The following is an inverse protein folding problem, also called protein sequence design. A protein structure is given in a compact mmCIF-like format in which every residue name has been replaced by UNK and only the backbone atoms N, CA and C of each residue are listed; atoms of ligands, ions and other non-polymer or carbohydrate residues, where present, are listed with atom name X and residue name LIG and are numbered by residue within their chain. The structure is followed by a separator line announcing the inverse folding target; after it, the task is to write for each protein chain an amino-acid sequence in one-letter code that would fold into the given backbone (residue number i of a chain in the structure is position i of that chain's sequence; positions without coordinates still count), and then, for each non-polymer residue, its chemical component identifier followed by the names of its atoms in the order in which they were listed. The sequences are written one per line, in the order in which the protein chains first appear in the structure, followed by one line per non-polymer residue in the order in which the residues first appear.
data_IF_243850509025
#
_entry.id   IF_243850509025
#
_cell.length_a   1.000
_cell.length_b   1.000
_cell.length_c   1.000
_cell.angle_alpha   90.00
_cell.angle_beta   90.00
_cell.angle_gamma   90.00
#
_symmetry.space_group_name_H-M   'P 1'
#
loop_
_entity.id
_entity.type
_entity.pdbx_description
1 polymer ?
#
# COMPACT_ATOMS: atom_id res chain seq x y z
N UNK A 1 -12.68 -5.79 19.05
CA UNK A 1 -12.33 -5.33 17.94
C UNK A 1 -11.27 -6.78 17.51
N UNK A 2 -11.13 -7.35 16.18
CA UNK A 2 -10.54 -8.34 15.91
C UNK A 2 -9.02 -7.89 15.38
N UNK A 3 -7.92 -8.85 15.97
CA UNK A 3 -6.41 -7.90 15.20
C UNK A 3 -6.17 -9.46 14.58
N UNK A 4 -5.31 -9.36 13.29
CA UNK A 4 -4.44 -10.49 12.79
C UNK A 4 -3.17 -10.43 12.70
N UNK A 5 -2.14 -11.39 12.59
CA UNK A 5 -0.97 -11.22 12.47
C UNK A 5 -0.88 -12.41 11.55
N UNK A 6 -0.04 -11.97 10.27
CA UNK A 6 0.56 -12.79 9.34
C UNK A 6 1.58 -12.50 8.74
N UNK A 7 2.81 -13.58 9.19
CA UNK A 7 3.93 -13.34 8.33
C UNK A 7 3.74 -13.59 7.18
N UNK A 8 4.36 -12.84 6.25
CA UNK A 8 4.59 -12.91 4.77
C UNK A 8 5.97 -13.94 3.98
N UNK A 9 5.87 -14.65 3.59
CA UNK A 9 6.66 -15.46 3.20
C UNK A 9 7.39 -14.94 2.03
N UNK A 10 6.37 -14.69 1.26
CA UNK A 10 6.98 -14.15 -0.08
C UNK A 10 5.90 -13.16 -0.97
N UNK A 11 6.56 -12.39 -1.91
CA UNK A 11 6.29 -11.07 -2.93
C UNK A 11 6.30 -10.09 -2.22
N UNK A 12 7.27 -9.69 -1.58
CA UNK A 12 7.68 -8.46 -0.57
C UNK A 12 8.95 -8.12 -1.24
N UNK A 13 9.36 -6.91 -1.69
CA UNK A 13 10.71 -6.13 -2.00
C UNK A 13 11.47 -6.52 -0.31
N UNK A 14 12.57 -6.43 -0.77
CA UNK A 14 13.79 -6.61 0.02
C UNK A 14 13.82 -5.37 0.69
N UNK A 15 14.46 -5.40 2.08
CA UNK A 15 14.14 -4.00 2.88
C UNK A 15 15.03 -2.78 2.34
N UNK A 16 16.38 -3.14 2.26
CA UNK A 16 17.39 -2.40 1.12
C UNK A 16 16.67 -1.85 -0.15
N UNK A 17 15.80 -2.91 -0.82
CA UNK A 17 14.73 -2.25 -2.09
C UNK A 17 13.71 -1.35 -1.87
N UNK A 18 12.93 -1.26 -1.01
CA UNK A 18 12.27 -0.58 -0.25
C UNK A 18 13.12 0.85 -0.13
N UNK A 19 14.06 0.68 0.78
CA UNK A 19 14.40 1.86 1.50
C UNK A 19 15.15 2.73 0.24
N UNK A 20 16.05 2.10 -0.87
CA UNK A 20 16.34 2.78 -1.90
C UNK A 20 15.37 3.40 -3.12
N UNK A 21 14.28 2.55 -3.48
CA UNK A 21 13.45 2.79 -4.38
C UNK A 21 12.52 3.82 -3.73
N UNK A 22 12.26 4.14 -2.62
CA UNK A 22 11.62 5.28 -1.64
C UNK A 22 12.38 6.55 -1.73
N UNK A 23 13.41 6.75 -1.97
CA UNK A 23 13.83 7.72 -2.28
C UNK A 23 14.20 8.60 -0.95
N UNK A 24 14.38 7.66 0.27
CA UNK A 24 14.31 8.35 1.85
C UNK A 24 15.88 8.57 2.01
N UNK A 25 16.02 9.80 2.10
CA UNK A 25 17.52 10.09 2.15
C UNK A 25 18.37 10.16 3.31
N UNK A 26 17.26 9.39 3.94
CA UNK A 26 17.59 9.02 5.56
C UNK A 26 18.19 7.22 5.33
N UNK A 27 18.83 7.23 5.75
CA UNK A 27 19.31 5.50 5.71
C UNK A 27 18.09 5.42 7.25
N UNK A 28 17.24 5.14 7.43
CA UNK A 28 16.44 5.08 8.69
C UNK A 28 16.85 3.73 8.75
N UNK A 29 16.48 2.79 9.66
CA UNK A 29 16.82 1.58 10.48
C UNK A 29 15.88 0.96 9.59
N UNK A 30 15.83 -0.66 9.41
CA UNK A 30 15.48 -1.60 8.91
C UNK A 30 13.78 -1.28 8.91
N UNK A 31 13.09 -1.11 10.02
CA UNK A 31 12.20 -1.07 10.53
C UNK A 31 11.44 0.14 10.08
N UNK A 32 11.30 0.97 8.99
CA UNK A 32 11.11 2.35 9.36
C UNK A 32 9.95 2.75 7.97
N UNK A 33 10.01 1.61 7.26
CA UNK A 33 8.59 1.71 6.07
C UNK A 33 7.85 1.17 6.56
N UNK A 34 6.28 1.73 6.54
CA UNK A 34 5.37 0.95 6.89
C UNK A 34 4.09 1.07 5.96
N UNK A 35 4.03 0.11 5.01
CA UNK A 35 3.01 -0.30 3.79
C UNK A 35 1.37 -0.70 4.66
N UNK A 36 0.41 0.78 3.91
CA UNK A 36 -0.51 0.37 4.93
C UNK A 36 -1.76 0.63 3.53
N UNK A 37 -2.77 0.08 3.84
CA UNK A 37 -4.50 0.39 3.36
C UNK A 37 -5.46 0.47 4.29
N UNK A 38 -6.74 1.20 4.28
CA UNK A 38 -7.85 1.44 4.65
C UNK A 38 -8.80 0.80 4.36
N UNK A 39 -10.00 0.63 5.21
CA UNK A 39 -11.27 -0.05 4.46
C UNK A 39 -12.27 1.34 5.22
N UNK A 40 -13.33 1.43 4.73
CA UNK A 40 -14.16 2.75 5.15
C UNK A 40 -15.73 1.69 4.84
N UNK A 41 -16.58 2.58 5.80
CA UNK A 41 -17.88 2.45 5.28
C UNK A 41 -18.66 3.42 4.35
N UNK A 42 -17.90 4.15 4.00
CA UNK A 42 -17.71 4.92 2.77
C UNK A 42 -17.43 5.84 2.33
N UNK A 43 -17.30 6.77 0.99
CA UNK A 43 -16.23 7.70 0.57
C UNK A 43 -15.84 9.17 1.38
N UNK A 44 -16.94 9.26 2.19
CA UNK A 44 -16.99 10.81 2.65
C UNK A 44 -16.02 10.80 3.69
N UNK A 45 -15.21 11.09 4.69
CA UNK A 45 -14.19 11.36 5.30
C UNK A 45 -15.05 11.69 6.60
N UNK A 46 -15.82 12.22 6.29
CA UNK A 46 -16.71 13.63 7.70
C UNK A 46 -18.44 12.76 8.04
N UNK A 47 -18.77 11.90 7.43
CA UNK A 47 -19.72 11.24 7.67
C UNK A 47 -19.56 9.39 7.72
N UNK A 48 -18.26 9.13 6.98
CA UNK A 48 -17.89 7.49 7.39
C UNK A 48 -16.64 7.42 8.35
N UNK A 49 -16.99 6.16 8.56
CA UNK A 49 -15.68 5.42 9.78
C UNK A 49 -14.84 4.68 8.82
N UNK A 50 -13.57 4.28 9.30
CA UNK A 50 -12.82 3.31 8.97
C UNK A 50 -12.75 2.21 10.03
N UNK A 51 -13.04 1.23 9.64
CA UNK A 51 -13.44 0.11 10.36
C UNK A 51 -12.37 -0.86 10.38
N UNK A 52 -11.52 -0.78 9.31
CA UNK A 52 -10.29 -1.72 9.01
C UNK A 52 -9.33 -0.90 8.54
N UNK A 53 -7.77 -1.15 9.32
CA UNK A 53 -6.69 -0.74 8.58
C UNK A 53 -6.03 -1.94 8.71
N UNK A 54 -5.35 -2.28 7.45
CA UNK A 54 -4.15 -3.28 7.51
C UNK A 54 -2.78 -2.84 7.64
N UNK A 55 -1.72 -2.89 7.80
CA UNK A 55 -0.54 -2.32 7.61
C UNK A 55 0.67 -3.54 7.59
N UNK A 56 1.91 -3.53 6.64
CA UNK A 56 3.28 -4.61 6.99
C UNK A 56 4.40 -3.74 7.14
N UNK A 57 5.06 -4.28 7.72
CA UNK A 57 6.14 -3.83 8.47
C UNK A 57 7.08 -5.01 8.08
N UNK A 58 8.47 -4.97 8.20
CA UNK A 58 9.80 -5.66 8.26
C UNK A 58 10.14 -5.60 9.87
N UNK A 59 9.96 -7.13 10.82
CA UNK A 59 10.35 -7.61 11.70
C UNK A 59 10.85 -8.47 12.11
N UNK A 60 12.29 -9.01 12.83
CA UNK A 60 12.67 -10.38 12.90
C UNK A 60 12.76 -10.63 11.28
N UNK A 61 13.47 -10.48 10.81
CA UNK A 61 13.67 -10.76 9.45
C UNK A 61 12.89 -11.23 8.48
N UNK A 62 11.81 -10.95 8.86
CA UNK A 62 10.71 -11.10 7.71
C UNK A 62 9.55 -9.43 7.53
N UNK A 63 8.61 -9.70 6.69
CA UNK A 63 7.27 -8.87 6.23
C UNK A 63 6.14 -9.80 7.30
N UNK A 64 5.40 -8.78 8.09
CA UNK A 64 4.81 -9.26 8.63
C UNK A 64 3.39 -8.15 8.65
N UNK A 65 2.18 -8.58 8.02
CA UNK A 65 0.81 -8.03 7.82
C UNK A 65 0.17 -7.83 9.52
N UNK A 66 -0.35 -6.68 9.77
CA UNK A 66 -1.42 -6.44 10.70
C UNK A 66 -2.43 -5.99 10.11
N UNK A 67 -3.49 -6.41 10.92
CA UNK A 67 -4.63 -5.68 10.90
C UNK A 67 -5.73 -5.89 11.59
N UNK A 68 -6.12 -4.93 12.05
CA UNK A 68 -7.10 -3.94 12.97
C UNK A 68 -8.71 -3.90 12.69
N UNK A 69 -9.50 -4.70 13.25
CA UNK A 69 -10.87 -4.56 12.69
C UNK A 69 -11.87 -4.45 13.63
N UNK A 70 -12.75 -2.87 13.32
CA UNK A 70 -14.08 -2.94 14.03
C UNK A 70 -14.54 -4.10 14.50
N UNK A 71 -15.20 -4.45 15.06
CA UNK A 71 -16.66 -5.77 15.32
C UNK A 71 -17.67 -4.51 16.03
N UNK A 72 -17.56 -3.49 16.03
CA UNK A 72 -18.60 -2.38 16.44
C UNK A 72 -18.33 -1.16 16.05
N UNK A 73 -19.17 -0.18 16.06
CA UNK A 73 -18.86 1.34 15.19
C UNK A 73 -18.19 2.12 16.38
N UNK A 74 -18.42 1.44 18.02
CA UNK A 74 -17.65 1.89 19.29
C UNK A 74 -15.58 2.11 19.28
N UNK A 75 -15.38 0.48 18.14
CA UNK A 75 -14.09 0.23 18.37
C UNK A 75 -13.35 1.36 17.49
N UNK A 76 -13.83 2.04 16.35
CA UNK A 76 -13.29 3.04 15.59
C UNK A 76 -11.80 3.76 16.38
N UNK A 77 -12.05 4.42 17.47
CA UNK A 77 -11.14 4.63 18.05
C UNK A 77 -9.95 3.87 18.30
N UNK A 78 -10.30 2.90 19.04
CA UNK A 78 -9.24 1.90 19.73
C UNK A 78 -8.48 1.10 18.25
N UNK A 79 -9.00 0.59 17.01
CA UNK A 79 -8.22 0.57 15.82
C UNK A 79 -7.39 2.07 15.30
N UNK A 80 -7.74 3.38 15.81
CA UNK A 80 -7.13 4.17 15.25
C UNK A 80 -6.05 4.38 16.39
N UNK A 81 -5.49 3.90 17.63
CA UNK A 81 -5.19 4.21 18.56
C UNK A 81 -3.68 2.85 18.31
N UNK A 82 -4.22 2.07 17.68
CA UNK A 82 -3.29 1.00 17.63
C UNK A 82 -2.50 0.69 16.30
N UNK A 83 -2.84 1.70 15.79
CA UNK A 83 -2.26 1.90 14.50
C UNK A 83 -1.77 3.14 14.52
N UNK A 84 -1.92 4.11 15.42
CA UNK A 84 -1.28 5.23 15.92
C UNK A 84 0.30 4.50 16.72
N UNK A 85 -0.03 3.45 17.24
CA UNK A 85 1.57 3.14 18.37
C UNK A 85 1.62 2.15 17.17
N UNK A 86 1.74 1.48 16.17
CA UNK A 86 2.26 0.76 15.20
C UNK A 86 3.15 1.96 14.64
N UNK A 87 3.00 3.04 14.15
CA UNK A 87 3.66 3.94 13.85
C UNK A 87 4.44 4.62 14.22
N UNK A 88 4.56 4.75 15.59
CA UNK A 88 5.42 5.16 16.38
C UNK A 88 7.11 5.36 15.89
N UNK A 89 7.16 4.49 15.53
CA UNK A 89 8.86 3.97 15.04
C UNK A 89 8.70 4.05 13.16
N UNK A 90 7.81 4.43 12.74
CA UNK A 90 7.94 4.86 11.14
C UNK A 90 8.50 5.89 10.92
N UNK A 91 9.09 6.26 9.61
CA UNK A 91 9.93 7.09 9.09
C UNK A 91 9.24 7.35 8.24
N UNK A 92 8.52 6.72 7.01
CA UNK A 92 7.42 6.90 5.96
C UNK A 92 6.79 5.60 6.22
N UNK A 93 5.44 6.05 5.55
CA UNK A 93 4.45 5.15 4.90
C UNK A 93 4.38 4.99 3.26
N UNK A 94 4.16 3.64 3.03
CA UNK A 94 3.73 3.56 1.97
C UNK A 94 2.19 3.25 1.53
N UNK A 95 1.65 3.71 0.20
CA UNK A 95 0.11 3.02 0.21
C UNK A 95 0.23 3.73 -0.94
N UNK A 96 -1.11 2.96 -2.01
CA UNK A 96 -1.54 3.39 -3.10
C UNK A 96 -2.49 4.59 -3.69
N UNK A 97 -2.44 5.44 -4.05
CA UNK A 97 -2.94 6.97 -4.02
C UNK A 97 -3.79 7.34 -2.64
N UNK A 98 -3.13 6.94 -1.33
CA UNK A 98 -3.59 7.22 -0.08
C UNK A 98 -3.23 8.82 -0.24
N UNK A 99 -2.48 9.41 -0.49
CA UNK A 99 -2.48 10.83 -0.38
C UNK A 99 -3.68 11.80 -0.49
N UNK A 100 -4.74 11.13 -1.48
CA UNK A 100 -5.90 11.60 -1.83
C UNK A 100 -6.99 11.24 -0.65
N UNK A 101 -6.95 9.66 -0.59
CA UNK A 101 -8.10 9.25 0.17
C UNK A 101 -7.42 8.51 1.68
N UNK A 102 -6.79 8.10 1.69
CA UNK A 102 -6.05 6.65 3.36
C UNK A 102 -6.02 7.95 4.18
N UNK A 103 -4.31 8.70 3.85
CA UNK A 103 -3.93 9.61 4.98
C UNK A 103 -5.58 10.73 5.48
N UNK A 104 -5.60 11.42 4.08
CA UNK A 104 -6.52 12.99 4.74
C UNK A 104 -7.93 11.98 5.02
N UNK A 105 -8.32 10.58 5.18
CA UNK A 105 -9.48 9.79 6.11
C UNK A 105 -9.09 10.00 7.24
N UNK A 106 -7.52 9.20 7.52
CA UNK A 106 -7.16 8.88 8.84
C UNK A 106 -6.98 10.14 9.64
N UNK A 107 -6.28 11.60 9.19
CA UNK A 107 -6.42 12.72 9.69
C UNK A 107 -8.06 13.14 10.60
N UNK A 108 -8.42 12.98 9.43
CA UNK A 108 -10.04 13.32 9.72
C UNK A 108 -10.80 12.66 10.79
N UNK A 109 -10.27 11.52 10.85
CA UNK A 109 -10.98 10.84 11.87
C UNK A 109 -9.81 10.79 13.07
N UNK A 110 -9.04 10.80 13.18
CA UNK A 110 -8.21 11.03 14.47
C UNK A 110 -8.22 12.17 15.31
N UNK A 111 -8.57 13.75 13.98
CA UNK A 111 -9.44 14.95 14.38
C UNK A 111 -10.91 15.10 15.11
N UNK A 112 -11.07 14.25 15.08
CA UNK A 112 -12.77 13.88 15.23
C UNK A 112 -12.90 13.19 16.77
N UNK A 113 -12.16 12.12 16.99
CA UNK A 113 -11.65 11.82 18.04
C UNK A 113 -10.62 12.41 19.00
N UNK A 114 -9.92 13.65 18.71
CA UNK A 114 -9.20 14.41 19.48
C UNK A 114 -8.15 13.98 20.07
N UNK A 115 -7.06 13.13 19.34
CA UNK A 115 -6.06 12.19 18.78
C UNK A 115 -5.41 13.09 17.66
N UNK A 116 -3.72 13.09 18.30
CA UNK A 116 -2.60 13.24 17.66
C UNK A 116 -3.04 12.28 16.35
N UNK A 117 -2.58 13.10 15.09
CA UNK A 117 -1.76 12.70 13.96
C UNK A 117 -1.08 11.94 13.87
N UNK A 118 -0.63 10.93 13.91
CA UNK A 118 0.72 10.58 13.59
C UNK A 118 1.86 10.26 12.41
N UNK A 119 0.83 11.22 11.47
CA UNK A 119 1.73 11.16 10.75
C UNK A 119 2.58 12.62 10.23
N UNK A 120 2.58 13.68 11.17
CA UNK A 120 3.22 14.66 11.07
C UNK A 120 4.70 15.29 10.74
N UNK A 121 5.27 14.06 10.87
CA UNK A 121 6.98 13.56 10.46
C UNK A 121 7.12 12.99 9.73
N UNK A 122 6.41 11.94 9.55
CA UNK A 122 6.21 10.95 8.54
C UNK A 122 6.25 11.18 6.19
N UNK A 123 7.49 10.89 6.34
CA UNK A 123 7.18 10.61 4.88
C UNK A 123 6.45 9.98 3.83
N UNK A 124 5.48 10.64 3.40
CA UNK A 124 4.33 9.72 2.48
C UNK A 124 5.03 9.18 0.89
N UNK A 125 5.11 8.02 0.94
CA UNK A 125 5.43 7.51 -0.85
C UNK A 125 4.18 6.82 -1.52
N UNK A 126 3.67 7.39 -1.90
CA UNK A 126 2.29 7.11 -2.74
C UNK A 126 2.65 7.30 -4.17
N UNK A 127 2.43 5.50 -4.38
CA UNK A 127 2.83 4.78 -5.30
C UNK A 127 1.92 5.13 -6.38
N UNK A 128 1.13 5.86 -6.73
CA UNK A 128 0.39 6.10 -7.72
C UNK A 128 0.92 7.20 -8.10
N UNK A 129 1.39 8.45 -7.40
CA UNK A 129 2.14 9.25 -7.92
C UNK A 129 3.13 8.94 -8.43
N UNK A 130 3.92 8.24 -7.78
CA UNK A 130 5.56 8.15 -8.31
C UNK A 130 5.48 7.30 -9.60
N UNK A 131 4.20 6.44 -10.27
CA UNK A 131 4.17 5.67 -10.96
C UNK A 131 3.45 6.31 -12.16
N UNK A 132 2.60 7.40 -11.99
CA UNK A 132 1.52 7.97 -13.09
C UNK A 132 2.77 8.54 -14.33
N UNK A 133 3.59 9.51 -14.12
CA UNK A 133 4.61 9.34 -15.01
C UNK A 133 5.05 8.27 -16.03
N UNK A 134 4.87 7.15 -15.47
CA UNK A 134 5.69 6.00 -15.90
C UNK A 134 4.09 4.98 -17.27
N UNK A 135 3.00 5.71 -16.63
CA UNK A 135 2.09 4.95 -17.79
C UNK A 135 2.01 4.71 -18.67
N UNK A 136 2.62 5.66 -19.88
CA UNK A 136 2.89 5.38 -21.23
C UNK A 136 4.00 4.09 -21.18
N UNK A 137 5.15 4.25 -20.59
CA UNK A 137 6.31 3.40 -20.60
C UNK A 137 5.27 1.66 -20.26
N UNK A 138 4.08 1.84 -19.57
CA UNK A 138 3.65 0.98 -19.27
C UNK A 138 2.44 0.00 -19.78
N UNK A 139 2.30 0.90 -20.92
CA UNK A 139 1.14 0.94 -21.77
C UNK A 139 -0.20 0.92 -21.46
N UNK A 140 0.02 1.28 -20.24
CA UNK A 140 -1.40 0.94 -19.27
C UNK A 140 -2.49 2.49 -19.83
N UNK A 141 -3.91 1.73 -19.78
CA UNK A 141 -4.96 2.56 -20.30
C UNK A 141 -5.61 3.63 -18.74
N UNK A 142 -5.29 2.89 -17.83
CA UNK A 142 -5.61 3.05 -16.17
C UNK A 142 -4.30 3.32 -15.23
N UNK A 143 -4.22 3.45 -14.30
CA UNK A 143 -3.60 3.41 -12.85
C UNK A 143 -3.83 3.08 -12.15
N UNK A 144 -5.28 2.26 -11.85
CA UNK A 144 -5.96 1.81 -10.54
C UNK A 144 -4.84 0.79 -10.13
N UNK A 145 -4.59 0.14 -8.98
CA UNK A 145 -3.91 -0.76 -8.04
C UNK A 145 -4.02 -1.96 -9.42
N UNK A 146 -5.13 -2.81 -9.53
CA UNK A 146 -5.31 -3.74 -10.43
C UNK A 146 -4.93 -3.88 -11.24
N UNK A 147 -4.80 -2.68 -12.05
CA UNK A 147 -4.22 -2.89 -13.60
C UNK A 147 -2.74 -2.62 -13.43
N UNK A 148 -1.84 -2.55 -12.26
CA UNK A 148 -0.77 -2.24 -12.28
C UNK A 148 -0.42 -4.07 -11.84
N UNK A 149 -1.42 -4.86 -10.90
CA UNK A 149 -1.07 -6.09 -10.34
C UNK A 149 -0.90 -6.81 -11.60
N UNK A 150 -2.03 -7.11 -12.38
CA UNK A 150 -1.99 -7.81 -13.68
C UNK A 150 -1.19 -7.47 -14.41
N UNK A 151 -0.21 -5.99 -14.60
CA UNK A 151 0.92 -5.92 -15.26
C UNK A 151 2.05 -6.87 -14.67
N UNK A 152 1.81 -6.94 -13.34
CA UNK A 152 3.05 -7.68 -12.96
C UNK A 152 2.69 -9.28 -12.33
N UNK A 153 1.92 -9.82 -13.44
CA UNK A 153 1.05 -11.35 -13.27
C UNK A 153 0.47 -11.35 -12.20
N UNK A 154 -0.58 -10.56 -11.51
CA UNK A 154 -1.43 -10.93 -10.70
C UNK A 154 -3.10 -11.01 -11.02
N UNK A 155 -3.32 -11.80 -11.78
CA UNK A 155 -4.67 -11.52 -12.42
C UNK A 155 -5.82 -12.42 -11.85
N UNK A 156 -5.78 -12.76 -10.63
CA UNK A 156 -7.08 -13.62 -10.06
C UNK A 156 -6.78 -12.81 -8.37
N UNK A 157 -7.78 -12.23 -8.15
CA UNK A 157 -8.00 -11.55 -7.17
C UNK A 157 -9.42 -12.70 -6.33
N UNK A 158 -8.76 -12.74 -4.96
CA UNK A 158 -10.06 -14.28 -4.46
C UNK A 158 -11.18 -13.39 -3.96
N UNK A 159 -11.06 -12.33 -3.55
CA UNK A 159 -11.98 -11.29 -2.68
C UNK A 159 -12.45 -10.30 -3.72
N UNK A 160 -13.78 -9.65 -3.00
CA UNK A 160 -14.65 -8.72 -3.59
C UNK A 160 -14.36 -7.37 -3.91
N UNK A 161 -14.74 -6.64 -4.73
CA UNK A 161 -14.28 -4.99 -4.19
C UNK A 161 -14.58 -4.24 -3.31
N UNK A 162 -14.13 -2.96 -2.97
CA UNK A 162 -14.50 -2.34 -1.71
C UNK A 162 -15.59 -2.12 -1.75
N UNK A 163 -16.82 -1.78 -2.37
CA UNK A 163 -18.31 -1.78 -2.78
C UNK A 163 -18.52 -2.78 -1.94
N UNK A 164 -18.52 -3.63 -2.45
CA UNK A 164 -19.13 -5.40 -2.05
C UNK A 164 -18.23 -5.27 -0.50
N UNK A 165 -17.11 -4.57 0.04
CA UNK A 165 -16.47 -4.75 1.28
C UNK A 165 -17.75 -4.01 2.03
N UNK A 166 -17.71 -2.96 1.83
CA UNK A 166 -18.75 -2.11 2.69
C UNK A 166 -20.21 -3.37 3.18
N UNK A 167 -20.63 -3.67 1.80
CA UNK A 167 -22.04 -4.50 2.24
C UNK A 167 -21.61 -5.35 3.28
N UNK A 168 -20.54 -6.38 2.76
CA UNK A 168 -20.03 -7.55 3.69
C UNK A 168 -20.06 -6.69 5.16
N UNK A 169 -19.13 -5.96 5.88
CA UNK A 169 -18.81 -5.42 6.98
C UNK A 169 -20.20 -4.95 7.67
N UNK A 170 -21.19 -4.62 6.86
CA UNK A 170 -22.95 -4.17 7.27
C UNK A 170 -23.09 -5.25 7.53
N UNK A 171 -23.09 -6.66 6.86
CA UNK A 171 -23.72 -7.89 7.18
C UNK A 171 -22.78 -8.68 8.42
N UNK A 172 -21.87 -8.19 8.69
CA UNK A 172 -21.10 -8.48 10.26
C UNK A 172 -21.54 -7.73 10.92
N UNK A 173 -21.54 -6.66 10.62
CA UNK A 173 -22.37 -5.43 12.15
C UNK A 173 -22.99 -6.16 13.03
N UNK A 174 -24.03 -6.37 11.60
CA UNK A 174 -25.69 -6.81 12.49
C UNK A 174 -26.08 -8.47 12.67
N UNK A 175 -24.86 -9.12 11.80
CA UNK A 175 -24.82 -11.20 12.21
C UNK A 175 -24.15 -11.55 12.68
N UNK A 176 -22.89 -10.75 13.07
CA UNK A 176 -21.61 -11.24 13.46
C UNK A 176 -21.12 -12.91 12.84
N UNK A 177 -21.53 -12.61 11.61
CA UNK A 177 -21.23 -13.39 10.91
C UNK A 177 -19.46 -13.32 10.40
N UNK A 178 -18.97 -14.15 10.83
CA UNK A 178 -17.27 -14.38 10.30
C UNK A 178 -17.04 -14.94 8.87
N UNK A 179 -17.73 -15.38 8.11
CA UNK A 179 -17.57 -15.08 6.94
C UNK A 179 -17.02 -14.06 6.06
N UNK A 180 -17.98 -13.32 6.47
CA UNK A 180 -18.26 -11.62 6.00
C UNK A 180 -16.99 -10.89 6.77
N UNK A 181 -16.32 -10.94 7.59
CA UNK A 181 -15.42 -10.45 8.31
C UNK A 181 -14.08 -11.35 7.50
N UNK A 182 -14.05 -12.45 7.05
CA UNK A 182 -12.61 -13.18 6.70
C UNK A 182 -12.85 -12.87 5.04
N UNK A 183 -14.16 -12.30 4.48
CA UNK A 183 -13.45 -11.95 3.08
C UNK A 183 -13.19 -10.35 2.95
N UNK A 184 -13.88 -9.40 4.31
CA UNK A 184 -13.70 -8.26 3.60
C UNK A 184 -11.66 -7.83 4.37
N UNK A 185 -11.42 -8.86 5.51
CA UNK A 185 -10.14 -8.78 5.66
C UNK A 185 -8.92 -9.36 4.58
N UNK A 186 -9.32 -10.22 4.09
CA UNK A 186 -8.84 -10.90 3.03
C UNK A 186 -8.80 -9.88 1.69
N UNK A 187 -9.61 -9.08 1.54
CA UNK A 187 -9.88 -8.17 0.41
C UNK A 187 -8.87 -7.06 0.86
N UNK A 188 -8.50 -6.84 2.18
CA UNK A 188 -7.37 -5.48 2.49
C UNK A 188 -6.22 -6.62 2.74
N UNK A 189 -5.72 -7.99 2.74
CA UNK A 189 -4.84 -8.48 2.79
C UNK A 189 -4.42 -8.88 1.42
N UNK A 190 -5.39 -8.56 0.60
CA UNK A 190 -5.13 -8.37 -0.98
C UNK A 190 -3.87 -7.57 -1.77
N UNK A 191 -4.88 -6.05 -1.23
CA UNK A 191 -4.37 -5.01 -1.25
C UNK A 191 -2.85 -4.32 -0.92
N UNK A 192 -2.71 -5.03 -0.05
CA UNK A 192 -1.52 -5.30 0.50
C UNK A 192 -0.33 -5.85 0.00
N UNK A 193 -0.88 -7.26 -0.11
CA UNK A 193 0.60 -7.86 -0.84
C UNK A 193 0.78 -7.42 -2.27
N UNK A 194 -0.48 -7.11 -2.88
CA UNK A 194 -0.63 -6.55 -4.27
C UNK A 194 0.63 -5.04 -3.79
N UNK A 195 0.27 -4.74 -3.00
CA UNK A 195 1.24 -2.99 -2.83
C UNK A 195 2.71 -3.48 -2.66
N UNK A 196 3.14 -4.50 -2.05
CA UNK A 196 4.36 -4.70 -2.23
C UNK A 196 4.78 -5.29 -3.42
N UNK A 197 3.86 -6.35 -4.39
CA UNK A 197 4.18 -6.57 -5.51
C UNK A 197 4.93 -5.76 -6.82
N UNK A 198 3.87 -4.81 -6.36
CA UNK A 198 3.75 -3.33 -7.35
C UNK A 198 5.16 -2.50 -7.15
N UNK A 199 5.50 -2.42 -6.13
CA UNK A 199 6.39 -1.67 -5.56
C UNK A 199 7.68 -1.42 -6.16
N UNK A 200 8.23 -2.72 -6.91
CA UNK A 200 9.43 -2.44 -7.36
C UNK A 200 9.28 -1.94 -8.94
N UNK A 201 8.16 -1.87 -9.48
CA UNK A 201 8.11 -0.89 -10.19
C UNK A 201 8.08 0.78 -10.38
N UNK A 202 8.87 1.03 -9.30
CA UNK A 202 9.67 2.48 -8.66
C UNK A 202 10.50 2.11 -9.49
N UNK A 203 11.11 1.20 -9.72
CA UNK A 203 12.72 1.11 -10.66
C UNK A 203 12.27 1.93 -12.13
N UNK A 204 11.32 1.71 -12.74
CA UNK A 204 11.12 2.62 -13.73
C UNK A 204 10.98 3.86 -14.49
N UNK A 205 10.86 4.52 -12.06
CA UNK A 205 10.59 5.90 -12.04
C UNK A 205 11.83 6.23 -12.25
N UNK A 206 13.19 5.43 -12.04
CA UNK A 206 14.45 5.83 -12.10
C UNK A 206 15.05 6.29 -13.10
N UNK A 207 14.46 5.34 -14.50
CA UNK A 207 14.45 5.62 -15.94
C UNK A 207 14.16 7.59 -15.95
N UNK A 208 13.12 8.08 -15.45
CA UNK A 208 13.02 9.85 -15.68
C UNK A 208 13.87 10.27 -14.83
N UNK A 209 14.53 9.72 -13.64
CA UNK A 209 15.58 10.79 -12.84
C UNK A 209 16.95 10.19 -13.07
N UNK A 210 17.11 9.62 -14.70
CA UNK A 210 18.28 9.97 -15.22
C UNK A 210 19.40 8.53 -14.90
N UNK A 211 18.34 7.50 -14.02
CA UNK A 211 19.24 6.56 -12.67
C UNK A 211 18.89 5.10 -13.67
N UNK A 212 20.26 5.09 -14.24
CA UNK A 212 20.04 3.90 -15.23
C UNK A 212 21.81 3.34 -15.62
N UNK A 213 21.96 2.25 -16.37
CA UNK A 213 23.57 2.14 -16.70
C UNK A 213 23.04 1.92 -18.03
N UNK A 214 23.66 3.08 -18.64
CA UNK A 214 23.29 2.10 -20.73
C UNK A 214 24.59 1.02 -20.71
N UNK A 215 23.70 -0.19 -21.46
CA UNK A 215 24.86 -1.56 -21.25
C UNK A 215 25.07 -1.87 -23.19
N UNK A 216 24.33 -0.77 -23.74
CA UNK A 216 24.30 -0.79 -25.05
C UNK A 216 23.65 0.07 -26.18
N UNK A 217 24.41 0.39 -27.14
CA UNK A 217 23.69 1.24 -28.22
C UNK A 217 23.88 0.94 -29.88
N UNK A 218 22.93 0.32 -30.17
CA UNK A 218 22.58 0.53 -31.71
C UNK A 218 21.63 1.37 -32.54
N UNK A 219 21.88 1.85 -33.28
CA UNK A 219 21.49 2.35 -34.87
C UNK A 219 20.77 1.24 -35.55
N UNK A 220 19.47 0.92 -35.73
CA UNK A 220 19.08 -0.14 -36.57
C UNK A 220 17.60 0.66 -37.59
N UNK A 221 17.89 0.81 -38.78
CA UNK A 221 16.83 1.40 -39.59
C UNK A 221 16.66 3.03 -39.10
N UNK A 222 17.43 3.65 -38.87
CA UNK A 222 17.56 5.35 -38.04
C UNK A 222 16.61 5.42 -36.90
N UNK A 223 16.79 4.12 -36.37
CA UNK A 223 16.23 4.13 -34.89
C UNK A 223 17.02 3.69 -34.11
N UNK A 224 17.15 4.58 -32.72
CA UNK A 224 18.35 4.72 -31.55
C UNK A 224 17.97 3.43 -30.51
N UNK A 225 18.36 2.25 -30.89
CA UNK A 225 17.86 0.79 -29.37
C UNK A 225 18.82 1.08 -28.77
N UNK A 226 18.79 1.03 -27.42
CA UNK A 226 19.36 1.13 -25.80
C UNK A 226 18.77 0.02 -25.25
N UNK A 227 19.75 -0.86 -24.78
CA UNK A 227 20.10 -1.67 -23.59
C UNK A 227 20.14 -0.76 -22.34
N UNK A 228 19.04 -1.02 -21.10
CA UNK A 228 19.33 -0.22 -20.42
C UNK A 228 19.44 -1.41 -18.91
N UNK A 229 20.25 -1.15 -17.71
CA UNK A 229 20.22 -2.06 -16.57
C UNK A 229 19.48 -0.78 -15.73
N UNK A 230 18.66 -1.40 -14.91
CA UNK A 230 17.91 -0.74 -14.04
C UNK A 230 18.46 -0.99 -12.80
N UNK A 231 18.34 -0.32 -11.86
CA UNK A 231 19.27 -0.92 -10.38
C UNK A 231 18.36 -1.87 -9.63
N UNK A 232 17.26 -1.63 -10.19
CA UNK A 232 16.42 -2.95 -9.23
C UNK A 232 15.91 -3.64 -10.81
N UNK A 233 15.31 -5.00 -10.12
CA UNK A 233 14.66 -5.45 -11.41
C UNK A 233 13.09 -4.90 -11.23
N UNK A 234 12.71 -5.30 -12.11
CA UNK A 234 11.26 -4.93 -12.37
C UNK A 234 10.56 -6.28 -12.60
N UNK A 235 9.42 -6.60 -11.51
CA UNK A 235 8.61 -7.83 -12.17
C UNK A 235 7.80 -7.92 -13.32
N UNK A 236 8.38 -8.37 -14.36
CA UNK A 236 7.57 -8.76 -15.72
C UNK A 236 7.71 -10.37 -15.74
#
# INVERSE_FOLDING_TARGET
MIVKKIPILQGFPAPDTVNYLSNVKNKLSENSAIFYDIETTGLSRYTASVYLIGAVRYEKNQWILYQWMAENAEEEASVLQEFSVFLENAGYTIQYNGNRFDQPFLEERYRKYKMDSPFAEKTSVDLYQLLKPCQSLLKLTRMKQPDLENFVGIHNRKYCDGGQCIRLYKTFMKKKDPEAANIVMGHNEEDLLGLGKIFPLLSLRKLYDGEYCPKQCEVINQELKMTLELPVAVPI
#
